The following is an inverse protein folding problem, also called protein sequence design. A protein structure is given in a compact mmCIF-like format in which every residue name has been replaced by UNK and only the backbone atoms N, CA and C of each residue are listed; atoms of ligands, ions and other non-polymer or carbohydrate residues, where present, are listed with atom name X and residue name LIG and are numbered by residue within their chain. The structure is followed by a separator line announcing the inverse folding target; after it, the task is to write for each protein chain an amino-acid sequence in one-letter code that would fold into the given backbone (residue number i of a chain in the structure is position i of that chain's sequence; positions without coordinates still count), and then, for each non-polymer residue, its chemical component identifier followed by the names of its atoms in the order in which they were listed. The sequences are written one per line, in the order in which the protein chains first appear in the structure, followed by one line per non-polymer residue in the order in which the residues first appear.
data_IF_180577816919
#
_entry.id   IF_180577816919
#
_cell.length_a   1.000
_cell.length_b   1.000
_cell.length_c   1.000
_cell.angle_alpha   90.00
_cell.angle_beta   90.00
_cell.angle_gamma   90.00
#
_symmetry.space_group_name_H-M   'P 1'
#
loop_
_entity.id
_entity.type
_entity.pdbx_description
1 polymer ?
#
# COMPACT_ATOMS: atom_id res chain seq x y z
N UNK A 1 -33.22 3.37 -38.06
CA UNK A 1 -32.41 2.44 -37.42
C UNK A 1 -31.22 3.33 -36.69
N UNK A 2 -30.70 4.53 -37.71
CA UNK A 2 -29.53 5.37 -37.45
C UNK A 2 -30.10 5.85 -35.71
N UNK A 3 -30.91 6.12 -35.24
CA UNK A 3 -31.25 6.45 -33.84
C UNK A 3 -30.74 5.58 -32.60
N UNK A 4 -31.27 4.19 -32.56
CA UNK A 4 -30.68 2.72 -32.10
C UNK A 4 -29.08 2.61 -32.32
N UNK A 5 -28.66 2.85 -33.07
CA UNK A 5 -26.76 2.55 -33.07
C UNK A 5 -26.40 3.43 -32.88
N UNK A 6 -26.97 5.05 -32.93
CA UNK A 6 -26.10 6.02 -31.67
C UNK A 6 -26.41 5.64 -30.21
N UNK A 7 -27.38 5.04 -29.89
CA UNK A 7 -27.72 5.13 -28.65
C UNK A 7 -27.06 4.01 -28.22
N UNK A 8 -27.11 2.90 -29.12
CA UNK A 8 -26.23 1.72 -28.81
C UNK A 8 -24.29 2.26 -28.66
N UNK A 9 -24.34 3.02 -29.66
CA UNK A 9 -22.51 3.38 -29.70
C UNK A 9 -22.40 4.48 -27.97
N UNK A 10 -23.31 5.03 -27.89
CA UNK A 10 -23.11 5.80 -26.51
C UNK A 10 -22.91 5.06 -25.15
N UNK A 11 -23.86 4.05 -25.35
CA UNK A 11 -23.59 3.20 -24.32
C UNK A 11 -22.69 2.22 -24.31
N UNK A 12 -22.03 2.08 -24.98
CA UNK A 12 -20.43 1.28 -25.57
C UNK A 12 -19.46 1.96 -25.01
N UNK A 13 -19.75 3.40 -25.52
CA UNK A 13 -18.72 4.31 -24.65
C UNK A 13 -18.50 4.77 -22.71
N UNK A 14 -19.86 4.75 -22.48
CA UNK A 14 -19.94 5.07 -21.12
C UNK A 14 -19.31 3.73 -20.92
N UNK A 15 -19.74 2.09 -21.15
CA UNK A 15 -19.31 0.89 -20.84
C UNK A 15 -17.59 1.22 -20.65
N UNK A 16 -17.08 1.72 -21.62
CA UNK A 16 -15.87 2.07 -21.34
C UNK A 16 -15.21 2.83 -20.85
N UNK A 17 -15.81 3.96 -20.38
CA UNK A 17 -15.61 5.06 -19.47
C UNK A 17 -15.64 4.32 -18.01
N UNK A 18 -16.52 3.56 -17.45
CA UNK A 18 -16.60 2.99 -16.52
C UNK A 18 -15.41 1.84 -15.92
N UNK A 19 -15.36 1.25 -17.40
CA UNK A 19 -14.08 0.17 -17.04
C UNK A 19 -12.69 0.52 -16.88
N UNK A 20 -12.53 1.65 -17.48
CA UNK A 20 -11.55 2.71 -17.32
C UNK A 20 -11.34 3.17 -15.53
N UNK A 21 -12.57 3.71 -15.00
CA UNK A 21 -11.84 3.55 -13.59
C UNK A 21 -12.21 2.66 -12.81
N UNK A 22 -12.36 1.78 -12.88
CA UNK A 22 -12.76 0.57 -12.60
C UNK A 22 -11.21 -0.10 -11.98
N UNK A 23 -10.12 0.42 -12.69
CA UNK A 23 -9.00 -0.08 -12.26
C UNK A 23 -7.86 0.70 -11.10
N UNK A 24 -8.75 1.73 -10.60
CA UNK A 24 -8.05 2.42 -9.23
C UNK A 24 -8.34 1.62 -8.48
N UNK A 25 -8.19 0.53 -8.22
CA UNK A 25 -8.34 -0.37 -6.98
C UNK A 25 -6.86 -0.06 -6.16
N UNK A 26 -6.78 1.13 -5.55
CA UNK A 26 -5.87 1.21 -4.34
C UNK A 26 -5.55 0.17 -3.35
N UNK A 27 -4.79 -0.72 -3.57
CA UNK A 27 -4.71 -1.76 -2.70
C UNK A 27 -3.90 -1.02 -1.59
N UNK A 28 -5.01 -1.08 -0.72
CA UNK A 28 -4.29 -0.76 0.72
C UNK A 28 -3.06 -0.56 0.88
N UNK A 29 -1.93 0.28 0.70
CA UNK A 29 -0.53 0.54 1.32
C UNK A 29 -0.13 -0.03 2.58
N UNK A 30 -0.11 -1.51 2.46
CA UNK A 30 0.59 -1.95 4.17
C UNK A 30 1.31 -1.75 4.87
N UNK A 31 1.35 -0.81 5.63
CA UNK A 31 2.72 -0.66 6.70
C UNK A 31 3.07 -1.27 7.57
N UNK A 32 4.21 -1.93 7.38
CA UNK A 32 4.56 -2.99 8.38
C UNK A 32 5.54 -1.98 9.60
N UNK A 33 4.45 -2.30 10.86
CA UNK A 33 5.44 -1.59 12.29
C UNK A 33 5.81 -2.69 12.62
N UNK A 34 7.50 -2.54 13.11
CA UNK A 34 8.23 -3.00 13.90
C UNK A 34 9.14 -2.56 15.33
N UNK A 35 9.29 -2.77 16.15
CA UNK A 35 9.92 -2.74 17.71
C UNK A 35 11.23 -3.21 17.30
N UNK A 36 12.50 -2.31 17.49
CA UNK A 36 13.39 -2.93 17.26
C UNK A 36 14.49 -2.29 18.24
N UNK A 37 15.44 -3.52 18.73
CA UNK A 37 16.95 -3.03 20.02
C UNK A 37 17.80 -3.13 18.96
N UNK A 38 17.81 -3.28 17.50
CA UNK A 38 19.07 -2.61 16.94
C UNK A 38 19.79 -1.32 17.19
N UNK A 39 20.44 -1.11 16.68
CA UNK A 39 21.17 0.33 16.68
C UNK A 39 20.78 0.83 15.49
N UNK A 40 20.57 2.36 15.81
CA UNK A 40 19.28 3.48 14.72
C UNK A 40 20.15 3.20 13.32
N UNK A 41 21.77 3.18 13.69
CA UNK A 41 22.62 3.20 12.04
C UNK A 41 22.12 1.91 10.99
N UNK A 42 21.95 0.85 11.97
CA UNK A 42 21.54 -0.23 11.47
C UNK A 42 20.67 -0.73 10.84
N UNK A 43 19.47 -0.53 12.05
CA UNK A 43 17.99 -0.45 11.60
C UNK A 43 17.89 0.52 10.47
N UNK A 44 18.34 1.49 10.23
CA UNK A 44 17.49 2.28 9.32
C UNK A 44 18.29 1.52 7.65
N UNK A 45 19.29 1.31 7.58
CA UNK A 45 20.13 0.87 6.60
C UNK A 45 19.33 -0.40 6.01
N UNK A 46 18.59 -1.42 6.78
CA UNK A 46 17.98 -2.49 6.47
C UNK A 46 16.56 -2.40 6.21
N UNK A 47 15.72 -1.28 6.85
CA UNK A 47 14.66 -0.90 7.02
C UNK A 47 14.88 -0.16 5.40
N UNK A 48 15.51 0.89 4.69
CA UNK A 48 15.74 1.40 3.94
C UNK A 48 16.15 0.12 2.25
N UNK A 49 16.61 -0.77 2.97
CA UNK A 49 16.66 -2.44 2.03
C UNK A 49 15.27 -2.81 1.84
N UNK A 50 14.51 -2.95 2.49
CA UNK A 50 13.57 -3.69 2.68
C UNK A 50 12.62 -3.14 1.85
N UNK A 51 12.53 -1.15 2.07
CA UNK A 51 11.67 -0.72 1.61
C UNK A 51 11.57 -0.43 0.04
N UNK A 52 12.98 -0.63 -0.60
CA UNK A 52 13.86 -0.46 -1.73
C UNK A 52 13.00 -2.09 -2.56
N UNK A 53 13.34 -3.16 -1.70
CA UNK A 53 13.23 -4.19 -2.46
C UNK A 53 11.33 -4.59 -2.64
N UNK A 54 10.74 -3.89 -1.44
CA UNK A 54 9.61 -4.65 -1.39
C UNK A 54 8.64 -3.21 -1.72
N UNK A 55 8.49 -2.02 -2.20
CA UNK A 55 8.15 -1.05 -2.17
C UNK A 55 6.87 -0.97 -0.67
N UNK A 56 7.08 -1.86 0.25
CA UNK A 56 6.46 -1.80 1.54
C UNK A 56 6.65 -0.57 2.02
N UNK A 57 5.96 0.55 3.14
CA UNK A 57 6.38 1.37 4.01
C UNK A 57 6.86 0.66 5.41
N UNK A 58 7.80 0.92 5.92
CA UNK A 58 7.98 0.46 7.35
C UNK A 58 8.03 1.39 8.32
N UNK A 59 6.83 1.61 9.22
CA UNK A 59 6.96 2.49 10.74
C UNK A 59 8.05 1.51 11.87
N UNK A 60 8.94 2.33 12.02
CA UNK A 60 9.27 1.61 13.31
C UNK A 60 9.90 2.37 14.23
N UNK A 61 10.53 2.10 15.84
CA UNK A 61 10.66 2.69 16.22
C UNK A 61 11.51 1.49 17.41
N UNK A 62 13.09 2.48 17.86
CA UNK A 62 14.00 1.89 18.65
C UNK A 62 13.56 1.89 20.38
N UNK A 63 13.50 0.79 20.49
CA UNK A 63 13.74 0.28 21.92
C UNK A 63 14.35 -0.31 22.71
N UNK A 64 14.57 -0.55 24.03
CA UNK A 64 15.14 -1.53 24.72
C UNK A 64 14.45 -2.84 24.75
N UNK A 65 14.96 -3.70 25.25
CA UNK A 65 14.31 -5.52 24.68
C UNK A 65 12.87 -5.35 25.50
N UNK A 66 13.22 -4.63 26.96
CA UNK A 66 12.41 -4.76 28.10
C UNK A 66 11.26 -3.76 27.97
N UNK A 67 11.49 -2.99 26.55
CA UNK A 67 10.13 -1.73 26.65
C UNK A 67 9.54 -2.43 25.27
N UNK A 68 10.35 -3.10 24.59
CA UNK A 68 9.34 -3.69 23.30
C UNK A 68 8.50 -5.10 23.80
N UNK A 69 9.01 -5.92 25.13
CA UNK A 69 8.07 -6.89 25.36
C UNK A 69 7.05 -6.08 26.12
N UNK A 70 7.31 -5.49 27.01
CA UNK A 70 6.14 -4.47 27.56
C UNK A 70 5.27 -3.65 26.53
N UNK A 71 5.34 -3.57 25.48
CA UNK A 71 4.36 -3.31 24.41
C UNK A 71 4.13 -4.32 23.45
N UNK A 72 4.29 -5.11 23.43
CA UNK A 72 3.75 -6.32 22.92
C UNK A 72 3.04 -7.70 23.44
N UNK A 73 3.28 -7.37 24.98
CA UNK A 73 1.98 -7.85 25.65
C UNK A 73 1.21 -6.72 26.38
N UNK A 74 0.82 -5.87 26.07
CA UNK A 74 0.07 -5.02 26.54
C UNK A 74 -1.09 -5.21 25.72
#
# INVERSE_FOLDING_TARGET
MIKKKVWLVGLCLVVVILFVFSSNITMAKETLAIYTTMDEPLARAIVAAFEEDTGIEVAWVRLSGGECVARLIA
#
